data_IF_631633906500
#
_entry.id   IF_631633906500
#
_cell.length_a   1.000
_cell.length_b   1.000
_cell.length_c   1.000
_cell.angle_alpha   90.00
_cell.angle_beta   90.00
_cell.angle_gamma   90.00
#
_symmetry.space_group_name_H-M   'P 1'
#
loop_
_entity.id
_entity.type
_entity.pdbx_description
1 polymer ?
#
# COMPACT_ATOMS: atom_id res chain seq x y z
N UNK A 1 -1.86 59.20 -2.34
CA UNK A 1 -2.73 59.82 -1.41
C UNK A 1 -2.02 59.63 -0.34
N UNK A 2 -1.71 60.55 0.50
CA UNK A 2 -1.50 60.17 2.01
C UNK A 2 -2.72 59.54 2.81
N UNK A 3 -2.55 58.04 2.03
CA UNK A 3 -3.14 57.03 2.92
C UNK A 3 -2.41 57.34 3.93
N UNK A 4 -2.68 57.23 4.95
CA UNK A 4 -1.44 57.11 6.81
C UNK A 4 -1.16 55.78 6.09
N UNK A 5 0.14 55.37 5.61
CA UNK A 5 0.81 54.03 5.70
C UNK A 5 1.04 53.17 6.59
N UNK A 6 0.67 53.88 7.85
CA UNK A 6 0.49 52.64 8.76
C UNK A 6 -1.26 52.23 8.90
N UNK A 7 -2.56 53.10 8.51
CA UNK A 7 -3.36 52.82 8.53
C UNK A 7 -4.18 52.44 7.41
N UNK A 8 -3.76 52.74 6.39
CA UNK A 8 -4.59 52.48 5.15
C UNK A 8 -5.78 53.18 4.95
N UNK A 9 -6.08 54.26 5.65
CA UNK A 9 -7.19 54.68 5.52
C UNK A 9 -7.21 56.29 4.74
N UNK A 10 -8.22 56.42 3.64
CA UNK A 10 -7.96 57.50 3.13
C UNK A 10 -8.80 58.70 4.03
N UNK A 11 -8.36 60.15 3.24
CA UNK A 11 -8.08 61.27 4.01
C UNK A 11 -8.12 62.05 2.92
N UNK A 12 -10.04 62.53 2.96
CA UNK A 12 -9.66 63.51 1.94
C UNK A 12 -8.84 65.08 1.57
N UNK A 13 -8.04 65.56 0.35
CA UNK A 13 -7.39 66.67 0.62
C UNK A 13 -8.03 67.36 0.53
N UNK A 14 -7.56 68.27 1.51
CA UNK A 14 -8.08 69.98 1.79
C UNK A 14 -8.16 70.42 0.86
N UNK A 15 -9.72 71.42 0.44
CA UNK A 15 -9.50 72.26 -0.76
C UNK A 15 -9.66 71.39 -1.68
N UNK A 16 -10.59 69.79 -1.90
CA UNK A 16 -11.08 68.99 -2.74
C UNK A 16 -12.77 69.24 -2.69
N UNK A 17 -13.32 70.28 -2.23
CA UNK A 17 -14.57 69.80 -1.54
C UNK A 17 -15.09 71.27 -2.56
N UNK A 18 -15.77 70.66 -3.73
CA UNK A 18 -16.64 71.73 -4.27
C UNK A 18 -17.73 72.46 -3.54
N UNK A 19 -17.75 73.79 -3.63
CA UNK A 19 -18.75 74.60 -3.15
C UNK A 19 -19.59 75.54 -4.15
N UNK A 20 -21.28 75.52 -4.57
CA UNK A 20 -21.97 75.63 -5.23
C UNK A 20 -21.39 77.26 -5.13
N UNK A 21 -21.14 77.55 -6.86
CA UNK A 21 -20.99 78.57 -7.51
C UNK A 21 -18.94 79.55 -7.21
N UNK A 22 -18.58 78.60 -6.80
CA UNK A 22 -17.20 78.78 -6.42
C UNK A 22 -16.60 78.01 -7.70
N UNK A 23 -15.01 78.61 -8.61
CA UNK A 23 -14.02 77.57 -8.93
C UNK A 23 -13.31 76.66 -8.43
N UNK A 24 -13.53 75.33 -9.37
CA UNK A 24 -12.83 74.99 -8.46
C UNK A 24 -11.28 74.78 -8.74
N UNK A 25 -10.25 74.76 -7.78
CA UNK A 25 -8.80 74.79 -7.72
C UNK A 25 -8.36 73.84 -9.15
N UNK A 26 -7.79 73.43 -10.42
CA UNK A 26 -7.09 72.89 -10.98
C UNK A 26 -5.92 71.50 -10.44
N UNK A 27 -5.38 72.30 -9.27
CA UNK A 27 -4.39 71.45 -8.73
C UNK A 27 -4.70 70.64 -7.87
N UNK A 28 -5.81 70.75 -7.01
CA UNK A 28 -6.20 70.00 -6.02
C UNK A 28 -7.26 68.67 -6.48
N UNK A 29 -8.07 69.08 -7.64
CA UNK A 29 -8.79 68.91 -8.57
C UNK A 29 -8.19 67.40 -9.19
N UNK A 30 -6.64 67.96 -9.96
CA UNK A 30 -6.53 67.15 -11.03
C UNK A 30 -5.18 66.21 -10.05
N UNK A 31 -5.12 66.12 -8.50
CA UNK A 31 -4.36 65.58 -8.03
C UNK A 31 -5.21 64.04 -7.15
N UNK A 32 -6.34 64.36 -6.96
CA UNK A 32 -7.44 63.63 -6.60
C UNK A 32 -7.72 62.60 -7.88
N UNK A 33 -7.64 63.42 -8.77
CA UNK A 33 -8.22 62.36 -10.10
C UNK A 33 -6.97 61.33 -10.60
N UNK A 34 -5.69 61.81 -10.64
CA UNK A 34 -4.92 60.82 -10.73
C UNK A 34 -4.52 60.13 -9.46
N UNK A 35 -5.26 60.16 -8.35
CA UNK A 35 -4.76 58.89 -7.19
C UNK A 35 -5.90 57.83 -7.43
N UNK A 36 -6.99 58.57 -7.99
CA UNK A 36 -8.37 57.84 -7.59
C UNK A 36 -7.51 56.77 -9.29
N UNK A 37 -7.29 57.27 -9.99
CA UNK A 37 -7.23 56.35 -11.14
C UNK A 37 -5.72 55.48 -10.94
N UNK A 38 -4.98 55.37 -9.89
CA UNK A 38 -4.33 54.57 -9.47
C UNK A 38 -4.51 53.61 -8.71
N UNK A 39 -5.67 54.00 -7.80
CA UNK A 39 -5.85 53.14 -6.72
C UNK A 39 -7.00 52.16 -7.43
N UNK A 40 -7.66 52.39 -8.47
CA UNK A 40 -8.26 51.49 -9.62
C UNK A 40 -7.89 50.59 -10.03
N UNK A 41 -6.50 51.07 -10.79
CA UNK A 41 -5.63 50.24 -11.50
C UNK A 41 -4.94 49.58 -10.56
N UNK A 42 -4.45 49.72 -9.34
CA UNK A 42 -3.60 48.72 -8.41
C UNK A 42 -4.83 47.85 -7.13
N UNK A 43 -5.96 48.01 -7.66
CA UNK A 43 -7.24 47.46 -6.97
C UNK A 43 -7.55 45.84 -7.69
N UNK A 44 -7.75 44.94 -7.48
CA UNK A 44 -7.79 43.74 -7.78
C UNK A 44 -9.06 43.44 -8.61
N UNK A 45 -9.04 43.51 -10.14
CA UNK A 45 -10.31 42.37 -10.71
C UNK A 45 -11.18 41.37 -10.12
N UNK A 46 -12.29 41.57 -9.64
CA UNK A 46 -13.08 40.42 -8.99
C UNK A 46 -13.56 39.57 -10.26
N UNK A 47 -13.35 39.56 -11.78
CA UNK A 47 -13.24 38.59 -12.57
C UNK A 47 -11.90 38.27 -12.96
N UNK A 48 -11.20 38.63 -12.51
CA UNK A 48 -9.63 37.89 -12.21
C UNK A 48 -9.01 38.09 -13.70
N UNK A 49 -9.20 39.02 -14.12
CA UNK A 49 -9.01 40.00 -15.18
C UNK A 49 -6.96 40.48 -14.83
N UNK A 50 -6.58 40.56 -13.88
CA UNK A 50 -5.19 41.02 -13.69
C UNK A 50 -4.71 40.01 -12.05
N UNK A 51 -3.58 39.37 -12.33
CA UNK A 51 -3.22 38.61 -11.24
C UNK A 51 -3.17 39.31 -9.73
N UNK A 52 -2.44 38.85 -8.71
CA UNK A 52 -1.59 39.12 -7.85
C UNK A 52 -0.62 39.25 -8.33
N UNK A 53 0.44 40.23 -8.54
CA UNK A 53 1.94 40.41 -8.12
C UNK A 53 2.86 40.08 -7.61
N UNK A 54 2.13 39.52 -6.47
CA UNK A 54 2.66 39.43 -4.91
C UNK A 54 2.08 38.12 -4.22
N UNK A 55 2.50 37.08 -3.82
CA UNK A 55 2.47 35.54 -3.12
C UNK A 55 1.19 36.37 -2.35
N UNK A 56 -0.25 35.43 -1.88
CA UNK A 56 -1.33 35.62 -0.98
C UNK A 56 -1.14 35.39 0.54
N UNK A 57 -0.62 36.11 1.46
CA UNK A 57 -0.01 35.81 2.49
C UNK A 57 -1.17 35.72 3.50
N UNK A 58 -1.64 34.35 4.30
CA UNK A 58 -2.77 34.41 4.98
C UNK A 58 -2.41 34.25 6.28
N UNK A 59 -3.56 34.71 7.17
CA UNK A 59 -2.77 34.16 8.85
C UNK A 59 -2.89 32.71 9.06
N UNK A 60 -1.86 32.45 9.80
CA UNK A 60 -1.67 30.99 10.17
C UNK A 60 -2.71 30.26 10.68
N UNK A 61 -4.03 30.96 11.29
CA UNK A 61 -5.51 30.62 11.78
C UNK A 61 -5.10 28.96 12.55
N UNK A 62 -6.08 28.07 13.29
CA UNK A 62 -5.79 27.10 13.46
C UNK A 62 -7.17 26.07 13.36
N UNK A 63 -7.25 24.88 13.51
CA UNK A 63 -8.16 24.09 12.90
C UNK A 63 -9.66 24.46 13.10
N UNK A 64 -10.12 25.17 14.34
CA UNK A 64 -11.26 25.77 14.72
C UNK A 64 -11.30 26.83 13.54
N UNK A 65 -10.57 27.45 13.39
CA UNK A 65 -10.36 28.86 12.51
C UNK A 65 -9.60 29.13 11.65
N UNK A 66 -9.11 28.52 10.51
CA UNK A 66 -8.72 28.46 9.33
C UNK A 66 -8.20 30.10 9.14
N UNK A 67 -6.96 30.15 8.24
CA UNK A 67 -6.30 31.54 7.77
C UNK A 67 -7.12 31.50 6.39
N UNK A 68 -7.80 30.80 5.72
CA UNK A 68 -8.21 30.68 4.36
C UNK A 68 -9.83 29.93 4.76
N UNK A 69 -10.53 30.25 5.08
CA UNK A 69 -11.86 30.06 5.07
C UNK A 69 -13.04 30.72 4.41
N UNK A 70 -14.29 29.79 4.71
CA UNK A 70 -15.37 30.51 3.87
C UNK A 70 -16.53 31.22 4.74
N UNK A 71 -17.06 32.28 4.12
CA UNK A 71 -18.30 33.17 5.09
C UNK A 71 -19.18 32.25 5.94
N UNK A 72 -20.01 31.47 5.05
CA UNK A 72 -21.11 30.71 5.40
C UNK A 72 -20.54 29.12 6.36
N UNK A 73 -19.37 29.35 6.23
CA UNK A 73 -18.64 28.35 7.12
C UNK A 73 -17.12 28.34 8.05
N UNK A 74 -17.09 29.47 8.58
CA UNK A 74 -15.65 29.83 9.08
C UNK A 74 -14.42 29.16 9.94
N UNK A 75 -15.71 27.47 9.73
CA UNK A 75 -14.27 26.26 10.42
C UNK A 75 -13.71 25.68 9.19
N UNK A 76 -14.31 25.84 7.86
CA UNK A 76 -13.77 24.92 6.71
C UNK A 76 -12.52 26.02 6.16
N UNK A 77 -11.74 25.48 5.79
CA UNK A 77 -10.35 25.84 4.76
C UNK A 77 -9.20 25.56 5.11
N UNK A 78 -8.06 26.37 5.27
CA UNK A 78 -6.74 26.33 5.15
C UNK A 78 -6.20 26.77 6.20
N UNK A 79 -5.33 26.08 7.36
CA UNK A 79 -4.43 27.28 8.05
C UNK A 79 -3.20 25.96 8.19
N UNK A 80 -2.36 27.36 9.01
CA UNK A 80 -0.60 26.48 9.13
C UNK A 80 -1.15 25.58 10.30
N UNK A 81 -0.58 24.07 10.48
CA UNK A 81 -0.60 23.26 11.05
C UNK A 81 0.68 23.10 12.50
N UNK A 82 1.73 24.08 11.90
CA UNK A 82 2.82 24.11 13.12
C UNK A 82 4.13 23.56 11.57
N UNK A 83 5.49 23.89 12.11
CA UNK A 83 6.32 22.70 11.70
C UNK A 83 6.52 22.96 10.03
N UNK A 84 5.97 23.88 9.56
CA UNK A 84 5.68 24.16 8.14
C UNK A 84 4.76 23.40 7.19
N UNK A 85 4.00 22.75 8.42
CA UNK A 85 2.84 21.80 7.43
C UNK A 85 1.82 22.35 7.49
N UNK A 86 0.90 22.17 6.16
CA UNK A 86 -0.13 22.90 5.70
C UNK A 86 -1.68 21.75 6.24
N UNK A 87 -2.57 22.19 7.01
CA UNK A 87 -3.20 22.06 7.97
C UNK A 87 -4.46 21.92 6.55
N UNK A 88 -5.58 21.29 6.56
CA UNK A 88 -7.12 21.66 6.07
C UNK A 88 -7.88 21.50 7.18
N UNK A 89 -8.93 22.16 7.45
CA UNK A 89 -10.01 21.54 8.37
C UNK A 89 -11.36 21.76 7.61
N UNK A 90 -12.67 20.81 8.13
CA UNK A 90 -13.61 20.77 7.46
C UNK A 90 -14.74 20.62 8.94
N UNK A 91 -15.26 21.89 9.23
CA UNK A 91 -16.03 22.07 10.35
C UNK A 91 -15.59 21.59 11.93
N UNK A 92 -14.58 22.49 11.54
CA UNK A 92 -13.23 23.13 12.89
C UNK A 92 -12.24 21.35 13.26
N UNK A 93 -12.55 20.12 11.98
CA UNK A 93 -11.63 18.89 12.40
C UNK A 93 -10.88 18.77 11.76
N UNK A 94 -9.60 18.35 11.93
CA UNK A 94 -8.38 18.04 10.51
C UNK A 94 -8.65 17.18 10.63
N UNK A 95 -8.46 17.53 8.33
CA UNK A 95 -8.50 16.31 7.42
C UNK A 95 -6.94 16.51 7.01
N UNK A 96 -6.70 14.90 7.46
CA UNK A 96 -5.23 14.21 6.80
C UNK A 96 -5.94 13.95 5.44
N UNK A 97 -4.30 13.49 4.94
CA UNK A 97 -4.03 12.93 3.52
C UNK A 97 -3.26 11.71 3.72
N UNK A 98 -3.23 10.78 3.09
CA UNK A 98 -2.46 9.55 2.80
C UNK A 98 -0.86 10.13 2.07
N UNK A 99 0.59 10.34 2.35
CA UNK A 99 1.20 9.83 1.56
C UNK A 99 0.61 9.06 -0.13
N UNK A 100 1.48 9.66 -1.18
CA UNK A 100 1.46 9.83 -2.45
C UNK A 100 1.62 8.10 -2.47
N UNK A 101 1.41 7.22 -2.59
CA UNK A 101 1.98 5.84 -3.03
C UNK A 101 2.74 5.96 -4.23
N UNK A 102 3.98 5.65 -3.87
CA UNK A 102 5.63 5.14 -4.43
C UNK A 102 5.44 3.70 -4.99
N UNK A 103 6.24 3.74 -5.90
CA UNK A 103 6.60 2.05 -6.76
C UNK A 103 7.68 1.95 -6.13
N UNK A 104 8.19 0.96 -6.08
CA UNK A 104 10.09 0.68 -5.85
C UNK A 104 9.66 -1.05 -6.13
N UNK A 105 10.77 -1.30 -6.98
CA UNK A 105 11.25 -2.68 -7.11
C UNK A 105 12.60 -2.73 -6.49
N UNK A 106 13.05 -3.88 -5.56
CA UNK A 106 13.94 -4.05 -4.94
C UNK A 106 14.46 -5.82 -4.83
N UNK A 107 15.79 -6.05 -5.55
CA UNK A 107 16.25 -7.45 -5.57
C UNK A 107 17.27 -7.80 -4.58
N UNK A 108 17.06 -7.59 -3.12
CA UNK A 108 17.39 -7.95 -2.06
C UNK A 108 17.29 -7.45 -1.02
N UNK A 109 17.85 -7.31 0.28
CA UNK A 109 17.55 -6.96 1.81
C UNK A 109 16.90 -5.32 1.42
N UNK A 110 16.43 -5.12 2.50
CA UNK A 110 15.50 -3.73 2.84
C UNK A 110 15.26 -3.54 4.01
N UNK A 111 15.69 -2.15 4.18
CA UNK A 111 14.99 -1.87 5.91
C UNK A 111 13.84 -0.84 5.65
N UNK A 112 12.45 -1.12 5.89
CA UNK A 112 11.43 -0.12 5.61
C UNK A 112 11.47 1.00 6.32
N UNK A 113 11.74 2.23 6.24
CA UNK A 113 11.96 3.58 6.58
C UNK A 113 10.38 4.29 6.65
N UNK A 114 10.39 5.19 7.13
CA UNK A 114 8.67 6.04 7.86
C UNK A 114 8.53 7.04 6.59
N UNK A 115 10.08 7.08 5.67
CA UNK A 115 9.49 7.63 4.31
C UNK A 115 9.19 6.90 3.32
N UNK A 116 9.04 5.21 3.57
CA UNK A 116 8.22 3.95 2.79
C UNK A 116 6.46 4.20 3.10
N UNK A 117 5.94 5.40 3.88
CA UNK A 117 4.31 5.03 4.64
C UNK A 117 3.90 5.24 3.07
N UNK A 118 2.80 4.24 2.82
CA UNK A 118 2.06 4.39 1.52
C UNK A 118 2.89 3.72 0.24
N UNK A 119 3.77 3.37 -0.02
CA UNK A 119 5.03 2.89 -0.60
C UNK A 119 4.60 1.21 -1.06
N UNK A 120 4.81 1.04 -2.35
CA UNK A 120 4.75 -0.51 -3.10
C UNK A 120 6.15 -0.57 -3.28
N UNK A 121 6.55 -2.09 -2.42
CA UNK A 121 7.88 -2.49 -3.14
C UNK A 121 7.47 -3.78 -3.43
N UNK A 122 8.58 -3.79 -4.85
CA UNK A 122 8.10 -5.36 -5.25
C UNK A 122 9.30 -5.83 -5.30
N UNK A 123 9.22 -7.14 -4.72
CA UNK A 123 10.70 -7.90 -4.36
C UNK A 123 10.80 -8.61 -5.62
N UNK A 124 12.09 -8.63 -6.66
CA UNK A 124 12.04 -9.35 -7.77
C UNK A 124 13.13 -10.66 -7.76
N UNK A 125 13.36 -11.21 -6.02
CA UNK A 125 14.60 -11.90 -5.38
C UNK A 125 13.81 -12.16 -4.29
N UNK A 126 14.14 -13.34 -3.56
CA UNK A 126 14.34 -13.56 -2.34
C UNK A 126 15.14 -12.34 -1.59
N UNK A 127 14.07 -11.93 -0.05
CA UNK A 127 15.28 -11.00 0.27
C UNK A 127 14.49 -11.12 1.91
N UNK A 128 15.22 -10.48 2.68
CA UNK A 128 14.85 -9.82 4.18
C UNK A 128 14.22 -8.63 4.01
N UNK A 129 13.08 -8.69 3.97
CA UNK A 129 12.50 -6.96 4.98
C UNK A 129 12.46 -6.97 6.17
N UNK A 130 13.41 -5.80 6.75
CA UNK A 130 13.84 -5.90 8.36
C UNK A 130 12.33 -4.18 8.16
N UNK A 131 11.65 -4.58 9.62
CA UNK A 131 10.61 -2.88 9.64
C UNK A 131 11.68 -2.40 10.42
N UNK A 132 11.26 -1.10 10.32
CA UNK A 132 11.84 -0.34 11.70
C UNK A 132 11.22 -0.29 12.60
N UNK A 133 11.80 -0.03 14.09
CA UNK A 133 10.38 -0.26 14.98
C UNK A 133 9.39 0.75 14.69
N UNK A 134 8.65 -0.39 15.21
CA UNK A 134 6.52 0.36 15.68
C UNK A 134 6.38 1.55 15.98
N UNK A 135 7.07 1.85 17.21
CA UNK A 135 7.30 3.39 17.52
C UNK A 135 7.61 4.67 16.71
N UNK A 136 8.92 4.15 15.76
CA UNK A 136 9.33 4.75 15.32
C UNK A 136 8.25 5.39 13.78
N UNK A 137 7.74 4.44 13.01
CA UNK A 137 7.06 4.59 12.29
C UNK A 137 5.38 5.08 12.34
N UNK A 138 4.90 4.85 13.47
CA UNK A 138 4.01 5.25 14.29
C UNK A 138 3.10 4.87 14.26
N UNK A 139 1.73 5.25 14.45
CA UNK A 139 0.27 4.66 14.11
C UNK A 139 0.06 5.30 12.88
N UNK A 140 -0.69 3.68 11.72
CA UNK A 140 -1.52 4.25 10.75
C UNK A 140 -0.37 3.91 9.41
N UNK A 141 0.75 4.08 9.68
CA UNK A 141 2.01 3.51 8.57
C UNK A 141 1.47 2.04 8.24
N UNK A 142 1.51 2.38 6.50
CA UNK A 142 1.18 1.28 5.97
C UNK A 142 2.09 0.75 4.87
N UNK A 143 2.13 -0.11 4.55
CA UNK A 143 2.80 -0.46 3.04
C UNK A 143 2.68 -1.52 2.94
N UNK A 144 2.58 -1.75 1.16
CA UNK A 144 2.67 -3.20 0.44
C UNK A 144 3.54 -3.63 -0.03
N UNK A 145 3.94 -4.70 0.27
CA UNK A 145 4.63 -5.53 -0.15
C UNK A 145 4.59 -7.01 -1.25
N UNK A 146 4.88 -6.68 -2.89
CA UNK A 146 4.60 -8.00 -3.54
C UNK A 146 5.96 -8.63 -3.72
N UNK A 147 6.02 -9.87 -3.30
CA UNK A 147 7.22 -10.62 -3.65
C UNK A 147 6.82 -11.66 -5.60
N UNK A 148 7.78 -11.27 -6.42
CA UNK A 148 7.64 -11.61 -7.64
C UNK A 148 8.91 -11.71 -8.26
N UNK A 149 9.47 -13.13 -7.06
CA UNK A 149 11.19 -13.59 -7.80
C UNK A 149 11.49 -14.31 -6.60
N UNK A 150 10.84 -14.74 -5.33
CA UNK A 150 11.50 -15.36 -4.67
C UNK A 150 10.65 -14.92 -2.99
N UNK A 151 10.81 -15.42 -2.11
CA UNK A 151 9.80 -15.62 -0.57
C UNK A 151 10.69 -14.55 -0.15
N UNK A 152 9.87 -13.37 0.14
CA UNK A 152 10.16 -12.15 1.25
C UNK A 152 9.81 -12.79 2.77
N UNK A 153 10.95 -12.47 3.45
CA UNK A 153 10.65 -12.65 4.59
C UNK A 153 10.82 -11.02 5.39
N UNK A 154 9.89 -11.01 6.21
CA UNK A 154 9.51 -9.76 6.54
C UNK A 154 9.57 -10.40 8.26
N UNK A 155 10.41 -9.15 8.63
CA UNK A 155 11.35 -8.99 10.09
C UNK A 155 11.45 -7.62 10.72
N UNK A 156 9.87 -7.81 11.79
CA UNK A 156 10.44 -6.47 12.68
C UNK A 156 11.18 -6.62 13.51
N UNK A 157 11.99 -5.05 13.94
CA UNK A 157 13.34 -5.01 14.22
C UNK A 157 12.96 -4.49 15.81
N UNK A 158 12.95 -5.60 16.39
CA UNK A 158 13.23 -5.12 17.86
C UNK A 158 12.74 -6.73 18.45
N UNK A 159 11.42 -6.19 19.38
CA UNK A 159 10.76 -7.48 19.92
C UNK A 159 9.33 -7.04 19.83
N UNK A 160 8.65 -6.50 19.18
CA UNK A 160 7.63 -5.93 18.10
C UNK A 160 7.16 -7.27 17.28
N UNK A 161 6.02 -7.97 16.92
CA UNK A 161 5.31 -9.00 16.61
C UNK A 161 4.66 -8.08 14.95
N UNK A 162 4.17 -9.48 14.23
CA UNK A 162 4.04 -9.13 12.77
C UNK A 162 2.61 -10.36 13.05
N UNK A 163 1.14 -9.61 13.27
CA UNK A 163 -0.05 -11.05 13.50
C UNK A 163 0.14 -11.91 14.74
N UNK A 164 0.96 -11.40 15.32
CA UNK A 164 1.44 -11.90 16.71
C UNK A 164 2.74 -13.09 16.80
N UNK A 165 3.32 -13.21 15.58
CA UNK A 165 4.81 -13.90 15.36
C UNK A 165 5.77 -12.65 15.68
N UNK A 166 7.14 -13.56 15.76
CA UNK A 166 8.20 -12.57 15.45
C UNK A 166 8.64 -12.21 14.22
N UNK A 167 8.19 -13.36 12.81
CA UNK A 167 8.49 -13.15 11.39
C UNK A 167 7.43 -13.24 10.73
N UNK A 168 7.05 -13.55 9.32
CA UNK A 168 6.34 -13.76 8.56
C UNK A 168 7.00 -14.03 7.05
N UNK A 169 6.85 -14.85 6.31
CA UNK A 169 7.35 -15.31 4.94
C UNK A 169 6.03 -15.37 4.39
N UNK A 170 6.35 -14.18 3.29
CA UNK A 170 5.59 -13.98 2.50
C UNK A 170 6.07 -14.97 1.17
N UNK A 171 5.26 -15.77 0.48
CA UNK A 171 5.78 -16.60 -0.25
C UNK A 171 5.65 -15.99 -1.75
N UNK A 172 6.43 -16.14 -2.81
CA UNK A 172 6.62 -15.93 -4.03
C UNK A 172 5.25 -15.96 -4.40
N UNK A 173 4.54 -14.84 -5.63
CA UNK A 173 3.70 -14.75 -6.25
C UNK A 173 2.35 -14.13 -5.30
N UNK A 174 2.74 -13.31 -4.03
CA UNK A 174 2.13 -13.10 -3.20
C UNK A 174 2.01 -11.70 -2.84
N UNK A 175 0.87 -10.73 -2.56
CA UNK A 175 1.02 -9.56 -1.62
C UNK A 175 0.68 -9.66 -0.12
N UNK A 176 0.97 -8.62 0.20
CA UNK A 176 0.64 -8.89 1.54
C UNK A 176 0.49 -6.93 2.02
N UNK A 177 -0.27 -6.12 2.12
CA UNK A 177 -0.19 -4.89 2.80
C UNK A 177 0.14 -5.17 4.69
N UNK A 178 0.97 -4.25 5.08
CA UNK A 178 1.32 -4.34 6.17
C UNK A 178 0.40 -2.38 6.78
N UNK A 179 0.14 -2.45 8.11
CA UNK A 179 -0.23 -2.05 9.23
C UNK A 179 0.48 -1.32 10.53
N UNK A 180 0.93 -0.60 10.94
CA UNK A 180 1.51 -0.27 11.83
C UNK A 180 0.44 0.61 12.65
N UNK A 181 0.28 -0.45 14.08
CA UNK A 181 -0.32 0.45 15.19
C UNK A 181 0.18 1.17 16.38
N UNK A 182 1.65 1.59 15.97
CA UNK A 182 2.37 2.16 16.82
C UNK A 182 3.43 1.65 17.71
N UNK A 183 3.19 0.11 17.98
CA UNK A 183 3.66 -0.91 19.27
C UNK A 183 3.93 -2.36 18.20
N UNK A 184 2.83 -2.84 17.22
CA UNK A 184 3.00 -4.13 16.63
C UNK A 184 2.68 -4.04 15.13
N UNK A 185 3.05 -4.90 14.31
CA UNK A 185 2.42 -4.64 13.21
C UNK A 185 1.00 -5.88 12.84
N UNK A 186 0.40 -5.03 12.12
CA UNK A 186 -0.72 -6.09 11.50
C UNK A 186 -0.93 -6.27 9.50
N UNK A 187 -1.57 -7.47 9.73
CA UNK A 187 -1.44 -7.90 7.85
C UNK A 187 -2.62 -8.02 8.44
N UNK A 188 -3.28 -7.39 6.37
CA UNK A 188 -4.89 -7.75 6.10
C UNK A 188 -5.55 -9.27 6.30
N UNK A 189 -4.54 -9.94 6.46
CA UNK A 189 -4.23 -11.72 7.23
C UNK A 189 -4.94 -12.31 5.79
N UNK A 190 -4.84 -11.89 4.31
CA UNK A 190 -5.32 -12.65 3.49
C UNK A 190 -4.15 -13.60 3.19
N UNK A 191 -3.05 -13.72 3.16
CA UNK A 191 -1.82 -14.49 2.63
C UNK A 191 -2.11 -15.66 3.73
N UNK A 192 -2.00 -15.25 4.68
CA UNK A 192 -2.39 -16.71 5.82
C UNK A 192 -3.33 -17.51 6.04
N UNK A 193 -4.78 -16.59 5.25
CA UNK A 193 -6.05 -17.33 5.23
C UNK A 193 -6.06 -18.34 3.60
N UNK A 194 -5.05 -17.39 3.15
CA UNK A 194 -4.76 -18.35 1.44
C UNK A 194 -4.04 -19.46 1.69
N UNK A 195 -3.02 -19.35 2.44
CA UNK A 195 -1.77 -19.91 2.78
C UNK A 195 -2.60 -21.91 3.75
N UNK A 196 -3.56 -21.22 4.46
CA UNK A 196 -4.26 -22.38 5.38
C UNK A 196 -5.09 -22.72 4.58
N UNK A 197 -5.77 -22.39 3.67
CA UNK A 197 -6.66 -23.28 2.80
C UNK A 197 -5.70 -23.97 1.66
N UNK A 198 -4.68 -23.51 1.05
CA UNK A 198 -3.49 -24.37 0.48
C UNK A 198 -2.66 -25.38 0.98
N UNK A 199 -2.87 -25.30 2.77
CA UNK A 199 -2.07 -26.16 3.39
C UNK A 199 -3.26 -27.45 3.56
N UNK A 200 -4.32 -27.49 3.92
CA UNK A 200 -5.70 -28.24 4.00
C UNK A 200 -5.89 -29.13 2.67
N UNK A 201 -5.04 -28.55 1.72
CA UNK A 201 -4.70 -29.50 0.64
C UNK A 201 -3.36 -30.45 0.33
N UNK A 202 -2.67 -31.47 1.30
CA UNK A 202 -1.67 -32.00 1.10
C UNK A 202 -2.20 -33.05 2.15
N UNK A 203 -2.77 -33.97 1.44
CA UNK A 203 -2.32 -35.59 1.63
C UNK A 203 -3.17 -36.58 0.71
N UNK A 204 -4.09 -35.62 0.07
CA UNK A 204 -4.89 -36.87 -1.45
C UNK A 204 -4.17 -37.86 -1.96
N UNK A 205 -2.78 -37.99 -2.70
CA UNK A 205 -2.34 -38.24 -3.64
C UNK A 205 -1.09 -38.82 -2.63
N UNK A 206 -0.32 -39.64 -1.73
CA UNK A 206 0.44 -40.11 -1.67
C UNK A 206 -0.43 -41.66 -2.29
N UNK A 207 0.61 -41.72 -4.00
CA UNK A 207 0.41 -42.70 -4.40
C UNK A 207 0.63 -44.42 -3.76
N UNK A 208 -0.42 -44.60 -2.89
CA UNK A 208 0.03 -45.90 -2.08
C UNK A 208 0.16 -46.53 -3.27
N UNK A 209 0.68 -47.60 -2.95
CA UNK A 209 0.93 -48.43 -4.47
C UNK A 209 -0.22 -49.60 -4.29
N UNK A 210 -0.12 -50.11 -5.50
CA UNK A 210 -1.94 -50.63 -5.92
C UNK A 210 -1.94 -51.84 -5.01
N UNK A 211 -2.49 -53.01 -4.87
CA UNK A 211 -2.36 -53.76 -3.85
C UNK A 211 -2.81 -55.01 -4.49
N UNK A 212 -1.67 -54.80 -5.80
CA UNK A 212 -1.25 -56.17 -6.59
C UNK A 212 -0.39 -56.74 -5.60
N UNK A 213 -0.41 -58.22 -5.18
CA UNK A 213 1.34 -58.47 -4.48
C UNK A 213 1.54 -59.27 -5.61
N UNK A 214 2.64 -58.59 -6.39
CA UNK A 214 3.45 -59.48 -7.32
C UNK A 214 4.05 -60.25 -6.55
N UNK A 215 4.15 -61.66 -6.66
CA UNK A 215 4.66 -63.23 -6.07
C UNK A 215 5.54 -63.43 -7.30
N UNK A 216 6.63 -63.18 -7.79
CA UNK A 216 8.13 -64.07 -8.72
C UNK A 216 8.47 -64.80 -7.38
N UNK A 217 7.62 -66.17 -7.27
CA UNK A 217 8.27 -66.90 -6.84
C UNK A 217 8.93 -67.82 -7.59
N UNK A 218 9.97 -68.61 -8.11
CA UNK A 218 10.86 -69.47 -8.72
C UNK A 218 10.30 -70.85 -8.43
N UNK A 219 10.01 -71.33 -9.68
CA UNK A 219 10.64 -73.10 -10.57
C UNK A 219 11.21 -73.85 -9.11
N UNK A 220 10.27 -74.89 -8.66
CA UNK A 220 10.40 -76.15 -8.33
C UNK A 220 9.76 -77.41 -9.17
N UNK A 221 10.26 -78.22 -9.80
CA UNK A 221 9.12 -79.76 -10.62
C UNK A 221 9.74 -80.52 -9.18
N UNK A 222 9.24 -81.12 -8.53
CA UNK A 222 8.99 -82.46 -7.50
C UNK A 222 7.17 -83.08 -7.39
N UNK A 223 6.46 -83.57 -7.57
CA UNK A 223 6.93 -85.48 -7.86
C UNK A 223 5.45 -85.62 -6.57
N UNK A 224 4.77 -86.48 -7.14
CA UNK A 224 3.84 -87.74 -6.25
C UNK A 224 2.58 -87.80 -5.64
N UNK A 225 1.68 -88.40 -6.50
CA UNK A 225 0.90 -88.92 -6.14
C UNK A 225 -0.75 -88.74 -5.48
N UNK A 226 -1.59 -89.49 -5.56
CA UNK A 226 -1.99 -90.77 -6.84
C UNK A 226 -3.17 -90.19 -7.47
N UNK A 227 -2.66 -91.04 -8.22
CA UNK A 227 -4.56 -91.62 -9.27
C UNK A 227 -5.71 -92.01 -8.89
N UNK A 228 -6.72 -91.77 -9.58
CA UNK A 228 -8.01 -92.31 -9.73
C UNK A 228 -8.45 -92.82 -10.95
N UNK A 229 -8.93 -94.29 -11.08
CA UNK A 229 -8.91 -94.48 -12.08
C UNK A 229 -9.82 -94.59 -13.20
N UNK A 230 -9.17 -94.13 -14.50
CA UNK A 230 -9.74 -94.18 -16.33
C UNK A 230 -9.85 -95.83 -16.63
N UNK A 231 -11.04 -96.65 -16.70
CA UNK A 231 -10.78 -97.68 -17.69
C UNK A 231 -11.21 -97.12 -18.70
N UNK A 232 -9.92 -98.71 -19.79
CA UNK A 232 -10.46 -99.15 -21.02
C UNK A 232 -9.34 -99.90 -21.39
N UNK A 233 -10.05 -101.24 -21.82
CA UNK A 233 -9.58 -101.63 -23.24
C UNK A 233 -8.59 -102.53 -23.40
N UNK A 234 -7.96 -103.58 -23.40
CA UNK A 234 -7.35 -104.67 -23.66
C UNK A 234 -6.94 -104.53 -24.89
N UNK A 235 -5.77 -104.91 -25.33
CA UNK A 235 -5.09 -105.17 -26.28
C UNK A 235 -3.81 -105.80 -26.27
N UNK A 236 -3.21 -107.01 -26.37
CA UNK A 236 -1.66 -107.55 -27.21
C UNK A 236 -0.69 -107.69 -26.60
N UNK A 237 -0.25 -108.37 -25.88
CA UNK A 237 1.40 -109.30 -26.24
C UNK A 237 1.92 -109.28 -27.28
N UNK A 238 2.84 -109.52 -27.79
CA UNK A 238 4.17 -110.24 -27.30
C UNK A 238 5.77 -109.87 -27.87
N UNK A 239 6.25 -110.05 -26.70
CA UNK A 239 7.34 -111.19 -27.55
C UNK A 239 8.81 -110.21 -27.55
N UNK A 240 9.65 -110.83 -26.61
CA UNK A 240 11.44 -111.19 -26.62
C UNK A 240 12.10 -109.91 -26.98
N UNK A 241 13.81 -110.10 -26.73
CA UNK A 241 14.45 -110.81 -26.13
C UNK A 241 15.91 -110.24 -26.12
N UNK A 242 16.56 -110.42 -24.85
CA UNK A 242 18.25 -110.95 -24.88
C UNK A 242 19.07 -109.41 -24.54
N UNK A 243 19.61 -109.38 -23.27
CA UNK A 243 20.73 -109.56 -23.02
C UNK A 243 22.00 -108.28 -23.68
N UNK A 244 22.54 -108.26 -22.65
CA UNK A 244 23.62 -107.22 -22.17
C UNK A 244 24.93 -107.01 -22.60
N UNK A 245 25.63 -105.66 -22.13
CA UNK A 245 26.76 -105.55 -21.40
C UNK A 245 27.74 -105.06 -22.70
N UNK A 246 28.38 -103.66 -23.27
CA UNK A 246 29.68 -102.98 -22.30
C UNK A 246 29.77 -101.56 -22.76
#
# INVERSE_FOLDING_TARGET
MPRNPSTGVYSKPAGTTPSVGQVIDPAPWNALTTDLGNEITNSLPRDGSAPMAAPLKAASGTVSAPGVGFASNPQTGLYLKGGGLLGFTQNGVDVAFDKASAYAAKSGDYTALASDDSAVHRFTAAATLTLTAAATLGANWHYCIIADGGDVTIDPNGLETIDGAATLVLKDGYSVEIICSGAAFFTNKLFARIQSKAEVRPSAISSSGSPFPTTAAARTPMSIFPRAPLGRGQASLPAQRHSPSA
#
